data_IF_687227304111
#
_entry.id   IF_687227304111
#
_cell.length_a   1.000
_cell.length_b   1.000
_cell.length_c   1.000
_cell.angle_alpha   90.00
_cell.angle_beta   90.00
_cell.angle_gamma   90.00
#
_symmetry.space_group_name_H-M   'P 1'
#
loop_
_entity.id
_entity.type
_entity.pdbx_description
1 polymer ?
#
# COMPACT_ATOMS: atom_id res chain seq x y z
N UNK A 1 -28.68 -32.59 26.18
CA UNK A 1 -27.44 -33.13 25.34
C UNK A 1 -26.29 -33.04 25.95
N UNK A 2 -25.78 -33.83 26.93
CA UNK A 2 -24.21 -34.08 27.98
C UNK A 2 -23.10 -33.46 26.59
N UNK A 3 -23.22 -32.73 25.58
CA UNK A 3 -22.42 -31.85 25.06
C UNK A 3 -21.67 -30.91 25.18
N UNK A 4 -20.83 -30.38 24.79
CA UNK A 4 -20.15 -28.79 24.83
C UNK A 4 -21.20 -28.47 23.97
N UNK A 5 -21.88 -27.38 24.35
CA UNK A 5 -23.05 -26.29 23.21
C UNK A 5 -22.26 -26.14 22.34
N UNK A 6 -22.31 -25.70 20.78
CA UNK A 6 -21.70 -25.29 19.65
C UNK A 6 -21.53 -23.18 19.76
N UNK A 7 -20.94 -22.55 19.36
CA UNK A 7 -20.70 -21.64 19.62
C UNK A 7 -22.18 -20.76 18.81
N UNK A 8 -22.45 -21.34 18.04
CA UNK A 8 -24.12 -21.05 17.20
C UNK A 8 -25.38 -21.24 18.38
N UNK A 9 -25.03 -22.27 19.13
CA UNK A 9 -26.26 -22.47 20.24
C UNK A 9 -26.13 -21.30 21.65
N UNK A 10 -24.97 -21.29 21.56
CA UNK A 10 -24.50 -19.97 22.29
C UNK A 10 -24.63 -19.09 22.30
N UNK A 11 -24.73 -18.53 20.83
CA UNK A 11 -24.64 -17.46 19.98
C UNK A 11 -26.52 -16.95 19.93
N UNK A 12 -27.29 -17.94 19.60
CA UNK A 12 -28.68 -17.98 19.47
C UNK A 12 -29.74 -18.01 21.24
N UNK A 13 -29.28 -18.84 22.35
CA UNK A 13 -29.30 -18.79 23.36
C UNK A 13 -29.20 -17.34 23.63
N UNK A 14 -28.18 -16.52 23.54
CA UNK A 14 -27.86 -15.24 23.74
C UNK A 14 -28.53 -14.19 23.30
N UNK A 15 -29.47 -14.63 21.98
CA UNK A 15 -29.76 -13.35 21.17
C UNK A 15 -29.21 -12.51 20.18
N UNK A 16 -27.94 -13.14 20.23
CA UNK A 16 -26.38 -12.31 19.26
C UNK A 16 -26.38 -12.99 18.14
N UNK A 17 -26.26 -12.18 17.04
CA UNK A 17 -25.47 -12.80 15.80
C UNK A 17 -24.14 -13.53 16.01
N UNK A 18 -23.74 -14.51 15.12
CA UNK A 18 -22.59 -15.21 15.42
C UNK A 18 -21.45 -14.26 15.13
N UNK A 19 -21.41 -13.44 14.40
CA UNK A 19 -20.73 -12.45 14.02
C UNK A 19 -20.18 -11.64 15.44
N UNK A 20 -21.07 -11.42 16.06
CA UNK A 20 -21.36 -10.33 17.35
C UNK A 20 -20.28 -11.25 18.43
N UNK A 21 -21.11 -12.41 18.58
CA UNK A 21 -20.59 -13.25 19.63
C UNK A 21 -19.35 -13.29 19.34
N UNK A 22 -18.63 -13.56 18.35
CA UNK A 22 -17.26 -13.90 18.15
C UNK A 22 -16.35 -12.65 18.30
N UNK A 23 -16.93 -11.52 18.20
CA UNK A 23 -16.31 -10.02 18.58
C UNK A 23 -16.14 -9.87 19.95
N UNK A 24 -17.44 -10.04 20.75
CA UNK A 24 -17.50 -10.20 22.33
C UNK A 24 -16.24 -11.23 23.12
N UNK A 25 -16.34 -12.34 22.55
CA UNK A 25 -15.42 -13.66 22.89
C UNK A 25 -13.57 -12.87 22.46
N UNK A 26 -13.63 -12.43 21.48
CA UNK A 26 -11.98 -11.80 20.70
C UNK A 26 -11.63 -10.68 22.11
N UNK A 27 -13.26 -9.48 22.63
CA UNK A 27 -12.71 -8.83 23.81
C UNK A 27 -12.43 -9.29 25.31
N UNK A 28 -12.97 -10.55 25.15
CA UNK A 28 -13.00 -11.32 26.86
C UNK A 28 -12.00 -12.15 26.56
N UNK A 29 -11.39 -12.88 25.51
CA UNK A 29 -10.18 -13.13 25.80
C UNK A 29 -9.00 -11.97 26.04
N UNK A 30 -8.32 -12.39 27.35
CA UNK A 30 -7.49 -11.95 28.32
C UNK A 30 -6.04 -11.82 27.37
N UNK A 31 -5.12 -10.85 27.54
CA UNK A 31 -3.21 -10.71 27.02
C UNK A 31 -2.80 -12.06 27.59
N UNK A 32 -3.07 -13.05 26.48
CA UNK A 32 -2.36 -14.01 27.18
C UNK A 32 -0.54 -13.40 27.11
N UNK A 33 0.45 -13.31 27.75
CA UNK A 33 1.44 -13.11 27.81
C UNK A 33 2.35 -14.55 27.40
N UNK A 34 3.14 -14.32 26.83
CA UNK A 34 4.07 -15.44 26.16
C UNK A 34 5.00 -15.16 26.30
N UNK A 35 6.11 -16.14 26.56
CA UNK A 35 7.73 -16.02 26.67
C UNK A 35 8.16 -15.84 25.52
N UNK A 36 8.87 -15.02 25.06
CA UNK A 36 9.30 -15.24 23.30
C UNK A 36 10.77 -16.10 23.48
N UNK A 37 11.41 -16.41 24.61
CA UNK A 37 12.17 -17.24 24.77
C UNK A 37 12.14 -18.93 24.99
N UNK A 38 10.59 -19.30 25.07
CA UNK A 38 10.39 -20.36 24.66
C UNK A 38 10.91 -20.94 23.13
N UNK A 39 11.20 -22.41 23.84
CA UNK A 39 11.73 -23.46 23.16
C UNK A 39 10.28 -23.54 22.01
N UNK A 40 10.42 -23.23 20.93
CA UNK A 40 9.81 -24.33 20.42
C UNK A 40 10.31 -25.80 19.61
N UNK A 41 9.85 -26.56 20.28
CA UNK A 41 9.88 -27.61 19.09
C UNK A 41 10.60 -29.23 20.46
N UNK A 42 9.75 -29.91 20.44
CA UNK A 42 10.49 -31.34 21.52
C UNK A 42 9.87 -32.63 20.70
N UNK A 43 10.51 -32.97 19.48
CA UNK A 43 10.01 -33.74 17.84
C UNK A 43 11.40 -34.17 17.56
N UNK A 44 11.43 -35.53 17.66
CA UNK A 44 12.94 -35.63 17.00
C UNK A 44 13.43 -35.62 15.54
N UNK A 45 14.65 -35.22 15.43
CA UNK A 45 15.59 -35.33 14.01
C UNK A 45 14.76 -33.87 12.95
N UNK A 46 15.88 -33.04 13.08
CA UNK A 46 16.46 -31.68 12.10
C UNK A 46 15.19 -30.46 12.08
N UNK A 47 14.64 -30.88 12.88
CA UNK A 47 13.21 -29.19 12.62
C UNK A 47 14.41 -28.26 13.94
N UNK A 48 14.18 -26.94 13.35
CA UNK A 48 14.68 -25.78 13.37
C UNK A 48 14.04 -25.79 15.37
N UNK A 49 15.17 -26.22 15.75
CA UNK A 49 15.31 -25.59 17.57
C UNK A 49 15.33 -24.03 17.65
N UNK A 50 13.83 -22.98 17.53
CA UNK A 50 13.69 -21.57 17.40
C UNK A 50 13.12 -21.33 18.39
N UNK A 51 13.23 -20.22 19.14
CA UNK A 51 12.14 -19.46 19.97
C UNK A 51 11.15 -18.27 19.35
N UNK A 52 10.13 -18.59 20.00
CA UNK A 52 9.11 -17.53 19.81
C UNK A 52 9.50 -16.30 19.28
N UNK A 53 10.55 -15.66 19.34
CA UNK A 53 11.44 -14.90 19.06
C UNK A 53 11.95 -14.57 17.46
N UNK A 54 12.07 -15.49 17.05
CA UNK A 54 12.77 -15.93 15.81
C UNK A 54 11.60 -15.70 14.47
N UNK A 55 10.43 -16.31 15.27
CA UNK A 55 9.15 -16.18 14.33
C UNK A 55 8.44 -14.64 13.85
N UNK A 56 8.71 -13.59 15.26
CA UNK A 56 8.02 -12.75 14.74
C UNK A 56 8.93 -11.49 14.12
N UNK A 57 7.85 -11.29 13.56
CA UNK A 57 8.15 -10.35 12.09
C UNK A 57 8.16 -8.61 12.74
N UNK A 58 9.33 -8.01 12.72
CA UNK A 58 9.78 -6.93 13.06
C UNK A 58 8.93 -5.98 11.72
N UNK A 59 7.09 -5.66 12.29
CA UNK A 59 6.62 -4.81 11.15
C UNK A 59 7.00 -3.67 11.05
N UNK A 60 8.42 -3.01 12.09
CA UNK A 60 8.84 -1.71 12.15
C UNK A 60 10.26 -1.67 11.07
N UNK A 61 10.87 -2.88 11.26
CA UNK A 61 11.81 -3.24 10.50
C UNK A 61 11.80 -2.42 9.18
N UNK A 62 13.04 -1.35 8.50
CA UNK A 62 13.24 -0.86 6.97
C UNK A 62 13.32 -2.28 6.08
N UNK A 63 12.46 -2.39 5.24
CA UNK A 63 11.89 -3.13 3.99
C UNK A 63 12.86 -2.57 2.93
N UNK A 64 14.58 -3.39 2.77
CA UNK A 64 15.22 -3.24 2.09
C UNK A 64 14.69 -2.49 0.41
N UNK A 65 13.74 -3.98 -0.05
CA UNK A 65 13.13 -4.33 -0.97
C UNK A 65 11.78 -3.49 -1.49
N UNK A 66 11.12 -2.90 -0.70
CA UNK A 66 10.30 -1.50 -0.88
C UNK A 66 10.91 -0.39 -1.11
N UNK A 67 11.85 -0.11 -0.49
CA UNK A 67 12.71 1.16 -0.41
C UNK A 67 13.19 0.98 -2.14
N UNK A 68 13.87 -0.41 -3.01
CA UNK A 68 14.31 -0.17 -3.77
C UNK A 68 13.03 -0.07 -4.68
N UNK A 69 12.01 -1.15 -4.34
CA UNK A 69 11.20 -0.33 -5.27
C UNK A 69 10.19 0.84 -5.64
N UNK A 70 10.52 1.41 -4.60
CA UNK A 70 9.95 3.33 -4.75
C UNK A 70 11.13 3.92 -5.29
N UNK A 71 12.42 3.45 -5.14
CA UNK A 71 13.12 3.99 -6.43
C UNK A 71 13.78 3.88 -7.42
N UNK A 72 12.87 2.35 -7.64
CA UNK A 72 12.71 2.66 -9.19
C UNK A 72 11.78 2.69 -10.10
N UNK A 73 10.55 3.06 -8.95
CA UNK A 73 9.00 3.74 -9.81
C UNK A 73 9.11 5.08 -9.60
N UNK A 74 10.27 6.04 -9.08
CA UNK A 74 10.84 7.26 -9.62
C UNK A 74 11.68 7.30 -10.58
N UNK A 75 12.48 6.47 -10.69
CA UNK A 75 13.10 6.30 -12.22
C UNK A 75 12.66 6.36 -13.21
N UNK A 76 11.39 5.41 -13.18
CA UNK A 76 10.72 4.78 -14.39
C UNK A 76 9.56 6.27 -15.12
N UNK A 77 9.24 7.06 -13.99
CA UNK A 77 8.15 8.38 -13.90
C UNK A 77 9.50 9.16 -14.52
N UNK A 78 10.28 9.55 -14.51
CA UNK A 78 11.52 10.15 -14.50
C UNK A 78 11.90 10.30 -16.31
N UNK A 79 11.82 9.14 -16.17
CA UNK A 79 12.44 8.68 -17.91
C UNK A 79 11.29 8.99 -18.78
N UNK A 80 9.74 8.75 -18.08
CA UNK A 80 8.78 8.65 -19.16
C UNK A 80 8.57 10.30 -19.35
N UNK A 81 8.92 11.48 -18.21
CA UNK A 81 8.58 12.73 -18.15
C UNK A 81 9.38 13.29 -19.55
N UNK A 82 10.61 12.43 -19.26
CA UNK A 82 12.09 12.75 -20.21
C UNK A 82 11.41 12.89 -21.72
N UNK A 83 10.74 12.18 -22.31
CA UNK A 83 10.20 11.38 -23.46
C UNK A 83 9.21 12.17 -23.62
N UNK A 84 8.57 13.17 -22.57
CA UNK A 84 7.40 14.59 -23.38
C UNK A 84 8.40 15.44 -24.41
N UNK A 85 7.66 15.71 -25.27
CA UNK A 85 7.66 16.95 -26.18
C UNK A 85 8.41 18.47 -24.58
N UNK A 86 8.96 18.75 -25.37
CA UNK A 86 9.71 20.11 -24.57
C UNK A 86 8.58 20.56 -23.75
N UNK A 87 7.63 21.58 -24.83
CA UNK A 87 6.54 22.37 -24.12
C UNK A 87 5.27 21.36 -23.62
N UNK A 88 4.93 20.11 -23.59
CA UNK A 88 4.52 19.11 -22.82
C UNK A 88 5.00 19.28 -21.40
N UNK A 89 6.67 19.01 -21.28
CA UNK A 89 7.39 18.62 -20.07
C UNK A 89 7.74 20.05 -19.89
N UNK A 90 7.26 21.05 -19.52
CA UNK A 90 7.53 22.50 -19.69
C UNK A 90 6.29 22.59 -18.62
N UNK A 91 5.01 22.46 -19.34
CA UNK A 91 4.00 22.68 -18.60
C UNK A 91 3.63 21.64 -17.41
N UNK A 92 3.79 20.40 -17.66
CA UNK A 92 4.01 19.62 -16.56
C UNK A 92 4.92 19.71 -15.09
N UNK A 93 6.09 20.73 -15.59
CA UNK A 93 7.33 20.91 -14.64
C UNK A 93 6.35 22.39 -13.94
N UNK A 94 5.64 23.57 -14.44
CA UNK A 94 5.15 24.13 -14.15
C UNK A 94 4.22 24.24 -13.30
N UNK A 95 3.17 23.19 -13.83
CA UNK A 95 1.94 22.58 -12.93
C UNK A 95 2.44 22.05 -11.67
N UNK A 96 3.00 21.15 -11.43
CA UNK A 96 3.39 20.22 -10.79
C UNK A 96 4.53 20.05 -9.53
N UNK A 97 5.63 20.89 -10.03
CA UNK A 97 6.47 21.62 -9.32
C UNK A 97 6.68 22.72 -8.69
N UNK A 98 6.41 24.02 -9.62
CA UNK A 98 5.92 25.38 -9.46
C UNK A 98 4.61 25.88 -8.70
N UNK A 99 4.21 24.90 -8.70
CA UNK A 99 2.94 24.79 -8.33
C UNK A 99 1.54 26.27 -8.80
N UNK A 100 1.91 26.37 -10.12
CA UNK A 100 1.35 27.66 -11.20
C UNK A 100 0.13 26.70 -11.45
N UNK A 101 -0.89 27.85 -11.33
CA UNK A 101 -2.20 27.59 -12.08
C UNK A 101 -2.23 27.90 -14.01
N UNK A 102 -3.27 27.42 -14.38
CA UNK A 102 -2.99 27.32 -15.98
C UNK A 102 -3.08 28.68 -16.65
N UNK A 103 -3.54 29.84 -15.62
CA UNK A 103 -3.85 31.04 -16.70
C UNK A 103 -2.40 31.86 -16.02
N UNK A 104 -1.28 31.41 -15.31
CA UNK A 104 -0.35 31.41 -14.94
C UNK A 104 0.77 31.25 -16.32
N UNK A 105 0.95 29.89 -15.98
CA UNK A 105 1.29 29.41 -17.13
C UNK A 105 1.26 29.91 -18.33
N UNK A 106 -0.09 29.58 -18.69
CA UNK A 106 -0.33 30.57 -19.96
C UNK A 106 0.09 31.82 -20.19
N UNK A 107 0.37 32.91 -19.49
CA UNK A 107 0.76 34.04 -18.95
C UNK A 107 2.73 33.82 -19.57
N UNK A 108 2.85 33.35 -18.66
CA UNK A 108 4.68 33.04 -18.66
C UNK A 108 4.81 32.36 -20.40
N UNK A 109 3.88 31.25 -20.91
CA UNK A 109 4.32 30.46 -22.10
C UNK A 109 3.70 31.62 -23.25
N UNK A 110 3.22 32.92 -23.26
CA UNK A 110 2.47 33.55 -24.24
C UNK A 110 1.45 32.83 -25.18
N UNK A 111 0.35 31.81 -24.16
CA UNK A 111 -0.40 31.21 -25.10
C UNK A 111 -1.72 31.27 -24.03
N UNK A 112 -3.15 31.46 -24.66
CA UNK A 112 -4.17 31.15 -23.75
C UNK A 112 -4.20 30.20 -22.82
N UNK A 113 -5.01 30.22 -21.89
CA UNK A 113 -5.11 29.10 -20.72
C UNK A 113 -5.79 27.56 -21.62
N UNK A 114 -6.74 27.86 -22.15
CA UNK A 114 -7.40 26.93 -23.20
C UNK A 114 -6.10 26.11 -24.03
N UNK A 115 -5.44 26.47 -24.24
CA UNK A 115 -3.92 26.15 -25.04
C UNK A 115 -2.74 25.28 -23.52
N UNK A 116 -3.00 26.05 -22.69
CA UNK A 116 -2.34 25.21 -21.90
C UNK A 116 -2.92 23.76 -21.10
N UNK A 117 -4.50 23.95 -20.87
CA UNK A 117 -5.37 22.92 -20.57
C UNK A 117 -5.38 21.69 -21.59
N UNK A 118 -5.00 22.05 -22.61
CA UNK A 118 -4.50 20.60 -23.79
C UNK A 118 -3.37 20.21 -23.91
N UNK A 119 -2.66 21.35 -24.00
CA UNK A 119 -1.45 20.70 -23.73
C UNK A 119 -1.03 19.90 -22.40
N UNK A 120 -1.38 20.25 -21.44
CA UNK A 120 -1.54 19.57 -19.96
C UNK A 120 -2.47 18.21 -20.18
N UNK A 121 -2.94 17.91 -20.66
CA UNK A 121 -4.42 16.62 -21.22
C UNK A 121 -3.49 16.16 -22.16
N UNK A 122 -2.79 16.33 -23.10
CA UNK A 122 -2.19 15.67 -23.93
C UNK A 122 -1.17 15.24 -23.57
N UNK A 123 -0.28 15.94 -22.03
CA UNK A 123 0.99 15.22 -21.77
C UNK A 123 0.44 13.95 -20.83
N UNK A 124 -0.63 14.76 -20.29
CA UNK A 124 -0.73 12.95 -19.31
C UNK A 124 -1.68 12.04 -19.65
N UNK A 125 -2.12 11.68 -21.11
CA UNK A 125 -2.51 11.18 -21.95
C UNK A 125 -1.16 9.96 -22.75
N UNK A 126 -0.09 11.34 -23.01
CA UNK A 126 1.14 10.38 -22.90
C UNK A 126 1.90 9.83 -21.57
N UNK A 127 1.82 10.16 -20.96
CA UNK A 127 2.14 9.51 -19.25
C UNK A 127 1.86 8.18 -19.48
N UNK A 128 0.04 8.25 -19.34
CA UNK A 128 -0.57 7.51 -19.14
C UNK A 128 -0.03 5.99 -19.84
N UNK A 129 -0.12 6.32 -20.90
CA UNK A 129 0.41 4.70 -22.04
C UNK A 129 1.50 4.41 -21.84
N UNK A 130 2.31 5.03 -21.49
CA UNK A 130 3.74 4.88 -21.60
C UNK A 130 3.73 3.90 -20.11
N UNK A 131 3.21 4.50 -18.82
CA UNK A 131 3.13 4.08 -17.68
C UNK A 131 2.26 2.56 -17.77
N UNK A 132 1.34 2.79 -18.54
CA UNK A 132 0.26 1.22 -18.28
C UNK A 132 0.81 0.18 -18.66
N UNK A 133 2.27 0.50 -20.01
CA UNK A 133 3.23 -0.62 -20.35
C UNK A 133 4.25 -1.23 -19.54
N UNK A 134 4.64 -0.20 -18.93
CA UNK A 134 5.40 -0.83 -17.66
C UNK A 134 5.25 -1.34 -16.39
N UNK A 135 3.70 -0.76 -15.85
CA UNK A 135 2.95 -1.82 -14.39
C UNK A 135 2.52 -3.21 -15.17
N UNK A 136 2.00 -3.29 -16.50
CA UNK A 136 1.64 -4.59 -16.44
C UNK A 136 2.66 -6.04 -16.84
N UNK A 137 4.24 -5.61 -16.92
CA UNK A 137 5.07 -6.27 -16.91
C UNK A 137 6.30 -6.77 -15.81
#
# INVERSE_FOLDING_TARGET
LGRSASDEEVADSLGLQIDKFHELMNQVRGISLVNLEEIRGGGAEGDRTGTFADIVEDVHAENPFASLKIAEQRNIVADTIATLPEKERLVVSFYYYEDLNMKEIGTILGITESRVCQIHTKAMLRLRAKLKGLTER
#
